data_IF_290186257735
#
_entry.id   IF_290186257735
#
_cell.length_a   1.000
_cell.length_b   1.000
_cell.length_c   1.000
_cell.angle_alpha   90.00
_cell.angle_beta   90.00
_cell.angle_gamma   90.00
#
_symmetry.space_group_name_H-M   'P 1'
#
loop_
_entity.id
_entity.type
_entity.pdbx_description
1 polymer ?
#
# COMPACT_ATOMS: atom_id res chain seq x y z
N UNK A 1 -47.93 -58.17 -42.89
CA UNK A 1 -47.10 -59.09 -42.99
C UNK A 1 -46.07 -57.88 -41.99
N UNK A 2 -45.55 -58.54 -40.87
CA UNK A 2 -44.89 -57.76 -39.83
C UNK A 2 -45.47 -56.52 -38.82
N UNK A 3 -45.66 -57.71 -37.17
CA UNK A 3 -45.89 -56.83 -36.17
C UNK A 3 -44.38 -55.90 -35.76
N UNK A 4 -44.70 -54.80 -35.14
CA UNK A 4 -44.35 -54.40 -34.06
C UNK A 4 -44.36 -53.18 -33.33
N UNK A 5 -44.16 -53.21 -32.03
CA UNK A 5 -44.98 -52.29 -31.24
C UNK A 5 -43.91 -50.89 -30.82
N UNK A 6 -44.60 -49.99 -30.31
CA UNK A 6 -44.60 -48.54 -29.66
C UNK A 6 -43.44 -48.67 -28.71
N UNK A 7 -42.02 -48.05 -28.69
CA UNK A 7 -41.06 -47.96 -27.44
C UNK A 7 -40.51 -46.77 -27.51
N UNK A 8 -40.66 -45.84 -26.87
CA UNK A 8 -39.89 -44.44 -26.19
C UNK A 8 -38.76 -43.70 -26.93
N UNK A 9 -39.21 -42.65 -26.83
CA UNK A 9 -37.91 -41.50 -26.79
C UNK A 9 -38.20 -40.92 -25.60
N UNK A 10 -37.89 -40.87 -24.68
CA UNK A 10 -37.50 -39.74 -23.41
C UNK A 10 -35.94 -39.88 -23.57
N UNK A 11 -35.87 -38.54 -23.82
CA UNK A 11 -34.27 -37.85 -23.36
C UNK A 11 -34.57 -36.86 -22.62
N UNK A 12 -34.39 -36.97 -21.40
CA UNK A 12 -34.14 -36.33 -20.70
C UNK A 12 -32.38 -36.02 -20.27
N UNK A 13 -31.99 -34.93 -20.82
CA UNK A 13 -30.56 -34.59 -20.59
C UNK A 13 -30.91 -33.12 -20.14
N UNK A 14 -30.09 -32.94 -18.83
CA UNK A 14 -29.68 -31.96 -17.78
C UNK A 14 -30.49 -30.45 -18.01
N UNK A 15 -31.13 -30.24 -16.96
CA UNK A 15 -31.17 -28.56 -16.73
C UNK A 15 -29.78 -28.07 -16.27
N UNK A 16 -29.58 -27.32 -16.97
CA UNK A 16 -28.84 -26.44 -16.92
C UNK A 16 -28.57 -25.00 -15.93
N UNK A 17 -27.73 -25.58 -14.82
CA UNK A 17 -26.93 -24.42 -14.18
C UNK A 17 -28.04 -23.30 -13.18
N UNK A 18 -28.38 -23.42 -11.99
CA UNK A 18 -28.64 -22.02 -11.35
C UNK A 18 -27.23 -21.69 -11.45
N UNK A 19 -27.10 -20.12 -11.69
CA UNK A 19 -26.18 -18.99 -12.06
C UNK A 19 -26.29 -19.19 -10.41
N UNK A 20 -25.19 -18.95 -9.75
CA UNK A 20 -24.61 -18.61 -8.93
C UNK A 20 -24.06 -17.25 -9.47
N UNK A 21 -25.06 -16.62 -8.61
CA UNK A 21 -25.21 -14.37 -8.71
C UNK A 21 -23.40 -14.65 -8.41
N UNK A 22 -22.23 -13.61 -9.37
CA UNK A 22 -21.66 -13.51 -9.70
C UNK A 22 -20.97 -12.72 -7.80
N UNK A 23 -20.04 -13.46 -7.31
CA UNK A 23 -19.50 -12.88 -6.25
C UNK A 23 -19.18 -11.67 -6.02
N UNK A 24 -20.00 -11.25 -5.05
CA UNK A 24 -19.37 -9.09 -4.42
C UNK A 24 -18.10 -9.73 -4.32
N UNK A 25 -17.73 -8.63 -5.05
CA UNK A 25 -16.04 -7.82 -5.57
C UNK A 25 -15.80 -7.80 -4.10
N UNK A 26 -15.56 -8.31 -3.72
CA UNK A 26 -14.33 -7.86 -2.01
C UNK A 26 -13.15 -7.38 -2.29
N UNK A 27 -13.42 -6.02 -1.45
CA UNK A 27 -12.29 -4.84 -1.81
C UNK A 27 -11.36 -5.30 -0.67
N UNK A 28 -10.17 -5.84 -1.24
CA UNK A 28 -9.01 -6.69 -0.37
C UNK A 28 -8.29 -5.16 0.16
N UNK A 29 -8.86 -5.51 1.82
CA UNK A 29 -7.62 -4.36 2.67
C UNK A 29 -6.81 -4.96 3.28
N UNK A 30 -5.65 -4.27 3.27
CA UNK A 30 -4.59 -5.28 3.75
C UNK A 30 -3.86 -4.35 4.85
N UNK A 31 -3.82 -4.79 5.81
CA UNK A 31 -2.76 -3.78 7.13
C UNK A 31 -1.39 -4.09 7.32
N UNK A 32 -0.33 -3.32 7.50
CA UNK A 32 0.78 -3.81 7.36
C UNK A 32 1.24 -2.97 8.59
N UNK A 33 2.10 -3.32 10.01
CA UNK A 33 2.54 -3.19 10.89
C UNK A 33 3.83 -2.66 10.72
N UNK A 34 4.03 -1.70 10.69
CA UNK A 34 5.91 -1.33 10.13
C UNK A 34 6.58 -1.21 11.39
N UNK A 35 5.97 -0.33 12.29
CA UNK A 35 6.54 -0.02 13.87
C UNK A 35 5.64 -0.33 14.96
N UNK A 36 5.89 -1.05 15.87
CA UNK A 36 5.30 -1.35 17.47
C UNK A 36 6.11 -1.26 18.20
N UNK A 37 5.97 -0.31 19.15
CA UNK A 37 7.07 -0.41 20.82
C UNK A 37 7.28 0.16 21.35
N UNK A 38 8.09 0.45 22.43
CA UNK A 38 8.68 1.90 22.92
C UNK A 38 9.62 1.57 22.70
N UNK A 39 10.75 2.79 22.32
CA UNK A 39 12.00 2.94 21.45
C UNK A 39 12.57 4.34 22.65
N UNK A 40 13.98 3.93 22.81
CA UNK A 40 14.84 4.89 23.12
C UNK A 40 14.60 6.25 22.32
N UNK A 41 14.72 7.26 22.39
CA UNK A 41 14.84 8.81 21.64
C UNK A 41 15.88 8.69 20.59
N UNK A 42 17.04 8.12 20.44
CA UNK A 42 18.29 7.07 19.68
C UNK A 42 17.60 6.58 18.64
N UNK A 43 16.87 5.33 19.20
CA UNK A 43 16.46 4.26 18.41
C UNK A 43 15.31 4.65 17.39
N UNK A 44 14.41 5.79 17.86
CA UNK A 44 13.21 6.39 17.93
C UNK A 44 13.29 7.28 16.36
N UNK A 45 14.63 7.88 16.32
CA UNK A 45 15.16 8.82 14.95
C UNK A 45 16.03 8.14 14.19
N UNK A 46 15.97 6.80 14.59
CA UNK A 46 17.02 6.03 13.29
C UNK A 46 16.38 5.53 13.13
N UNK A 47 14.81 4.83 13.22
CA UNK A 47 13.83 4.39 13.22
C UNK A 47 13.00 5.46 11.71
N UNK A 48 12.54 6.75 12.35
CA UNK A 48 11.70 7.49 11.54
C UNK A 48 12.45 8.46 10.48
N UNK A 49 14.36 8.47 10.93
CA UNK A 49 14.35 9.45 9.68
C UNK A 49 14.97 8.17 8.63
N UNK A 50 15.01 6.36 9.17
CA UNK A 50 15.29 5.65 7.80
C UNK A 50 13.99 5.26 7.08
N UNK A 51 12.76 5.78 7.06
CA UNK A 51 11.37 5.61 6.49
C UNK A 51 10.91 7.10 6.03
N UNK A 52 11.52 8.20 6.51
CA UNK A 52 11.62 9.32 5.75
C UNK A 52 12.73 9.20 4.39
N UNK A 53 13.75 9.02 4.97
CA UNK A 53 15.06 9.00 3.90
C UNK A 53 14.50 8.22 2.59
N UNK A 54 13.90 7.00 3.10
CA UNK A 54 13.49 6.01 1.90
C UNK A 54 12.49 6.74 0.95
N UNK A 55 11.47 7.18 1.38
CA UNK A 55 10.14 8.08 1.06
C UNK A 55 11.05 8.98 0.12
N UNK A 56 12.02 10.14 0.38
CA UNK A 56 13.13 10.81 -0.33
C UNK A 56 13.61 10.13 -1.13
N UNK A 57 14.38 8.84 -1.34
CA UNK A 57 14.37 8.49 -1.62
C UNK A 57 13.79 7.81 -3.17
N UNK A 58 13.26 7.46 -3.11
CA UNK A 58 11.68 6.91 -3.98
C UNK A 58 11.32 8.25 -5.04
N UNK A 59 11.11 9.22 -4.26
CA UNK A 59 10.81 10.72 -5.05
C UNK A 59 12.55 10.99 -5.74
N UNK A 60 13.06 10.72 -5.70
CA UNK A 60 15.07 11.06 -6.20
C UNK A 60 15.21 10.35 -7.36
N UNK A 61 14.73 9.03 -7.27
CA UNK A 61 14.40 7.76 -8.23
C UNK A 61 13.67 8.29 -9.39
N UNK A 62 11.94 8.15 -8.84
CA UNK A 62 11.15 9.36 -9.68
C UNK A 62 11.66 10.34 -10.81
N UNK A 63 12.50 10.77 -9.91
CA UNK A 63 12.78 12.63 -10.73
C UNK A 63 13.42 12.38 -11.84
N UNK A 64 14.71 11.37 -11.15
CA UNK A 64 15.75 10.56 -12.65
C UNK A 64 15.13 10.04 -13.32
N UNK A 65 14.34 9.01 -13.58
CA UNK A 65 13.57 7.90 -14.33
C UNK A 65 12.56 9.23 -15.26
N UNK A 66 11.78 10.35 -14.76
CA UNK A 66 11.17 11.19 -15.36
C UNK A 66 12.01 12.17 -16.65
N UNK A 67 13.66 12.86 -15.80
CA UNK A 67 14.41 13.18 -16.80
C UNK A 67 15.18 12.81 -17.86
N UNK A 68 15.45 11.09 -17.64
CA UNK A 68 16.08 10.23 -18.78
C UNK A 68 14.65 10.19 -19.51
N UNK A 69 13.63 10.28 -19.32
CA UNK A 69 12.08 10.57 -20.46
C UNK A 69 11.87 11.78 -20.75
N UNK A 70 12.10 12.80 -20.30
CA UNK A 70 11.98 13.90 -21.19
C UNK A 70 12.96 15.04 -20.26
N UNK A 71 13.81 15.60 -20.94
CA UNK A 71 14.66 16.22 -20.54
C UNK A 71 14.61 18.04 -20.02
N UNK A 72 13.33 17.85 -20.72
CA UNK A 72 12.44 19.38 -20.51
C UNK A 72 11.06 19.62 -19.47
N UNK A 73 11.21 17.92 -19.01
CA UNK A 73 10.49 18.27 -17.44
C UNK A 73 10.95 19.17 -16.42
N UNK A 74 9.96 19.22 -16.15
CA UNK A 74 9.94 20.47 -14.95
C UNK A 74 10.18 19.57 -13.33
N UNK A 75 11.53 19.91 -13.02
CA UNK A 75 12.02 19.66 -11.68
C UNK A 75 11.03 19.89 -10.51
N UNK A 76 10.25 21.21 -10.63
CA UNK A 76 10.07 21.55 -9.15
C UNK A 76 9.08 20.88 -8.28
N UNK A 77 8.23 19.91 -9.08
CA UNK A 77 6.78 19.43 -8.01
C UNK A 77 7.80 18.60 -7.35
N UNK A 78 8.80 17.67 -7.85
CA UNK A 78 9.67 16.27 -7.19
C UNK A 78 10.24 17.61 -5.81
N UNK A 79 11.13 18.35 -6.48
CA UNK A 79 11.87 19.11 -5.39
C UNK A 79 11.29 19.82 -4.62
N UNK A 80 9.71 20.22 -4.46
CA UNK A 80 9.03 20.73 -3.49
C UNK A 80 9.02 19.87 -2.93
N UNK A 81 8.49 18.31 -3.27
CA UNK A 81 8.31 17.41 -2.12
C UNK A 81 9.43 17.13 -1.11
N UNK A 82 10.46 16.57 -2.30
CA UNK A 82 11.33 16.53 -1.50
C UNK A 82 11.90 17.39 0.08
N UNK A 83 11.61 18.39 -0.40
CA UNK A 83 11.69 19.94 0.72
C UNK A 83 10.93 19.16 2.07
N UNK A 84 9.20 19.72 1.24
CA UNK A 84 8.82 18.82 2.64
C UNK A 84 8.92 18.08 3.72
N UNK A 85 9.46 16.91 2.96
CA UNK A 85 9.73 15.64 3.76
C UNK A 85 10.83 15.86 4.27
N UNK A 86 12.14 16.75 3.69
CA UNK A 86 13.38 17.49 4.66
C UNK A 86 12.97 18.29 6.01
N UNK A 87 11.87 18.83 5.71
CA UNK A 87 10.84 19.69 7.09
C UNK A 87 10.52 18.73 7.58
N UNK A 88 9.69 18.01 7.55
CA UNK A 88 9.29 16.98 7.96
C UNK A 88 10.39 15.78 9.20
N UNK A 89 11.30 15.81 8.65
CA UNK A 89 11.93 14.93 9.12
C UNK A 89 12.87 15.82 10.15
N UNK A 90 12.90 16.85 10.08
CA UNK A 90 13.65 18.09 11.04
C UNK A 90 12.88 18.31 12.14
N UNK A 91 11.37 18.58 11.76
CA UNK A 91 10.37 18.82 13.13
C UNK A 91 10.52 17.04 14.20
N UNK A 92 10.24 15.97 13.40
CA UNK A 92 10.77 14.56 14.08
C UNK A 92 11.86 14.67 14.76
N UNK A 93 12.59 15.16 13.95
CA UNK A 93 14.36 14.97 15.44
C UNK A 93 14.15 16.03 16.10
N UNK A 94 13.32 17.21 15.62
CA UNK A 94 13.55 18.34 17.10
C UNK A 94 12.60 17.48 18.12
N UNK A 95 11.32 16.92 17.86
CA UNK A 95 10.50 16.75 18.88
C UNK A 95 11.33 15.52 19.40
N UNK A 96 12.15 14.54 18.90
CA UNK A 96 12.41 13.47 19.92
C UNK A 96 13.75 14.03 20.67
N UNK A 97 14.72 15.37 20.15
CA UNK A 97 15.72 15.90 20.68
C UNK A 97 14.92 16.66 22.20
N UNK A 98 13.60 17.16 22.41
CA UNK A 98 13.26 17.64 23.32
C UNK A 98 13.00 16.79 24.34
N UNK A 99 11.95 15.43 24.09
CA UNK A 99 11.91 14.17 25.00
C UNK A 99 13.48 13.41 25.35
N UNK A 100 14.19 13.54 24.25
CA UNK A 100 15.47 12.51 25.18
C UNK A 100 16.30 14.36 26.19
N UNK A 101 16.19 14.99 26.00
CA UNK A 101 16.42 16.63 27.02
C UNK A 101 15.71 16.21 28.19
N UNK A 102 14.29 15.28 28.25
CA UNK A 102 13.56 15.05 29.61
C UNK A 102 13.86 13.51 29.87
N UNK A 103 14.67 12.48 29.52
CA UNK A 103 15.09 11.30 29.61
C UNK A 103 13.88 10.49 29.30
N UNK A 104 12.62 10.63 28.53
CA UNK A 104 11.91 9.50 28.02
C UNK A 104 11.70 9.08 26.74
N UNK A 105 10.96 7.50 27.24
CA UNK A 105 11.09 6.88 26.17
C UNK A 105 9.90 7.45 24.96
N UNK A 106 9.72 6.84 23.69
CA UNK A 106 9.03 7.10 22.97
C UNK A 106 7.98 5.89 23.05
N UNK A 107 6.56 6.00 22.52
CA UNK A 107 5.57 4.83 21.73
C UNK A 107 5.27 5.21 20.67
N UNK A 108 5.85 4.54 19.77
CA UNK A 108 5.48 4.13 18.23
C UNK A 108 5.09 3.50 17.47
N UNK A 109 3.86 3.60 17.02
CA UNK A 109 3.17 2.84 16.78
C UNK A 109 2.84 3.47 14.56
N UNK A 110 3.11 2.63 13.95
CA UNK A 110 3.03 2.40 12.58
C UNK A 110 2.46 2.05 11.89
N UNK A 111 0.74 1.60 11.07
CA UNK A 111 -0.09 1.30 10.47
C UNK A 111 -0.02 1.89 8.93
N UNK A 112 -0.04 0.70 8.23
CA UNK A 112 0.25 1.04 6.73
C UNK A 112 -1.15 0.40 6.11
N UNK A 113 -2.18 1.68 5.84
CA UNK A 113 -3.28 0.53 5.36
C UNK A 113 -3.35 0.75 3.75
N UNK A 114 -3.21 -1.02 3.23
CA UNK A 114 -3.30 -0.99 1.61
C UNK A 114 -4.37 -1.26 1.26
N UNK A 115 -5.05 -0.08 0.36
CA UNK A 115 -6.62 -0.48 -0.26
C UNK A 115 -6.12 -0.32 -1.87
N UNK A 116 -7.38 -0.87 -2.74
CA UNK A 116 -6.77 -0.83 -4.25
C UNK A 116 -7.59 0.89 -4.02
N UNK A 117 -6.36 1.64 -5.03
CA UNK A 117 -7.19 3.02 -5.42
C UNK A 117 -7.36 2.53 -6.93
N UNK A 118 -8.64 3.41 -7.65
CA UNK A 118 -9.45 3.55 -8.29
C UNK A 118 -8.66 4.21 -9.83
#
# INVERSE_FOLDING_TARGET
MFKKYNICSNHLISKPMETKSITSKEIKVQNIQLVDGEFTPSQASDIISALINQKINYHKIEGLQLWERDHNNDPKPLSNRINELEEEKRHAEEFIAELKAKGKNLKINGILNLSIAD
#
